data_IF_687089006240
#
_entry.id   IF_687089006240
#
_cell.length_a   1.000
_cell.length_b   1.000
_cell.length_c   1.000
_cell.angle_alpha   90.00
_cell.angle_beta   90.00
_cell.angle_gamma   90.00
#
_symmetry.space_group_name_H-M   'P 1'
#
loop_
_entity.id
_entity.type
_entity.pdbx_description
1 polymer ?
#
# COMPACT_ATOMS: atom_id res chain seq x y z
N UNK A 1 8.73 -26.15 -16.22
CA UNK A 1 9.08 -25.15 -15.80
C UNK A 1 8.49 -24.29 -16.59
N UNK A 2 8.13 -23.13 -15.74
CA UNK A 2 7.21 -21.81 -15.48
C UNK A 2 8.48 -20.83 -15.07
N UNK A 3 8.32 -19.51 -16.53
CA UNK A 3 8.56 -18.27 -15.69
C UNK A 3 8.01 -17.20 -15.54
N UNK A 4 8.05 -16.84 -14.17
CA UNK A 4 7.25 -15.88 -13.80
C UNK A 4 8.09 -14.44 -13.16
N UNK A 5 7.74 -13.36 -13.04
CA UNK A 5 8.00 -12.40 -13.31
C UNK A 5 7.33 -11.15 -11.90
N UNK A 6 7.19 -10.00 -11.20
CA UNK A 6 7.22 -9.44 -10.64
C UNK A 6 6.09 -8.28 -12.22
N UNK A 7 5.15 -7.91 -11.74
CA UNK A 7 4.17 -7.46 -12.29
C UNK A 7 4.36 -5.36 -12.32
N UNK A 8 5.35 -5.33 -11.44
CA UNK A 8 6.08 -3.79 -11.55
C UNK A 8 7.31 -2.98 -11.78
N UNK A 9 8.43 -4.00 -11.47
CA UNK A 9 9.51 -3.83 -11.85
C UNK A 9 10.02 -4.78 -13.34
N UNK A 10 9.18 -5.72 -13.53
CA UNK A 10 9.09 -7.05 -14.49
C UNK A 10 11.12 -7.17 -14.84
N UNK A 11 12.00 -6.99 -14.11
CA UNK A 11 13.32 -7.48 -14.04
C UNK A 11 13.18 -8.81 -12.84
N UNK A 12 12.37 -9.45 -12.38
CA UNK A 12 13.20 -10.54 -11.66
C UNK A 12 12.34 -12.05 -12.74
N UNK A 13 12.72 -12.16 -13.69
CA UNK A 13 12.36 -13.28 -14.73
C UNK A 13 12.79 -14.55 -13.43
N UNK A 14 12.13 -15.14 -12.98
CA UNK A 14 12.54 -16.15 -12.37
C UNK A 14 12.49 -17.85 -12.93
N UNK A 15 12.66 -18.77 -13.32
CA UNK A 15 12.11 -19.90 -13.43
C UNK A 15 11.63 -20.69 -12.08
N UNK A 16 10.57 -21.17 -12.20
CA UNK A 16 10.12 -22.02 -11.11
C UNK A 16 9.46 -23.36 -11.75
N UNK A 17 9.63 -24.44 -10.64
CA UNK A 17 8.72 -25.89 -11.02
C UNK A 17 7.79 -25.41 -11.51
N UNK A 18 6.59 -25.19 -10.82
CA UNK A 18 5.06 -25.22 -10.80
C UNK A 18 4.77 -23.91 -10.46
N UNK A 19 3.13 -23.45 -10.68
CA UNK A 19 2.57 -22.83 -10.21
C UNK A 19 1.48 -23.50 -9.83
N UNK A 20 1.15 -23.17 -8.18
CA UNK A 20 -0.40 -23.53 -7.71
C UNK A 20 -1.10 -22.74 -7.38
N UNK A 21 -2.36 -22.81 -7.72
CA UNK A 21 -3.09 -21.78 -7.12
C UNK A 21 -4.40 -22.43 -6.15
N UNK A 22 -4.41 -22.75 -4.85
CA UNK A 22 -5.46 -23.27 -4.07
C UNK A 22 -6.38 -22.30 -4.25
N UNK A 23 -8.15 -22.56 -4.02
CA UNK A 23 -8.51 -22.20 -4.49
C UNK A 23 -9.29 -22.33 -2.68
N UNK A 24 -8.73 -23.06 -1.83
CA UNK A 24 -9.85 -23.00 -0.50
C UNK A 24 -8.58 -23.29 0.37
N UNK A 25 -8.30 -22.84 1.31
CA UNK A 25 -7.37 -23.53 2.89
C UNK A 25 -6.93 -24.67 2.50
N UNK A 26 -7.99 -25.65 2.47
CA UNK A 26 -7.84 -26.87 2.56
C UNK A 26 -6.98 -27.62 1.47
N UNK A 27 -6.96 -27.12 0.19
CA UNK A 27 -5.93 -27.26 -0.59
C UNK A 27 -5.01 -26.75 -0.47
N UNK A 28 -4.45 -25.86 0.34
CA UNK A 28 -3.26 -24.90 0.70
C UNK A 28 -2.29 -26.05 1.80
N UNK A 29 -3.05 -26.53 2.95
CA UNK A 29 -2.46 -27.66 3.35
C UNK A 29 -2.04 -28.91 2.87
N UNK A 30 -2.70 -29.21 1.88
CA UNK A 30 -2.79 -30.31 0.65
C UNK A 30 -1.75 -30.24 0.29
N UNK A 31 -1.17 -29.15 -0.25
CA UNK A 31 -0.34 -28.67 -1.43
C UNK A 31 1.48 -28.79 -0.20
N UNK A 32 0.76 -28.22 0.64
CA UNK A 32 2.11 -27.92 1.48
C UNK A 32 2.60 -29.30 2.42
N UNK A 33 1.83 -29.34 2.50
CA UNK A 33 2.12 -31.78 3.02
C UNK A 33 2.84 -32.31 1.90
N UNK A 34 2.44 -32.18 0.83
CA UNK A 34 2.59 -33.13 -0.36
C UNK A 34 4.01 -32.56 -0.88
N UNK A 35 4.55 -31.53 -1.38
CA UNK A 35 5.45 -30.33 -1.19
C UNK A 35 6.41 -31.23 -0.11
N UNK A 36 6.16 -31.25 1.12
CA UNK A 36 7.50 -31.21 2.03
C UNK A 36 7.74 -32.63 1.95
N UNK A 37 6.72 -33.65 1.90
CA UNK A 37 6.81 -35.22 1.40
C UNK A 37 7.45 -35.38 -0.06
N UNK A 38 7.40 -35.17 -0.62
CA UNK A 38 8.66 -34.75 -1.98
C UNK A 38 10.10 -33.74 -2.05
N UNK A 39 10.17 -33.37 -0.82
CA UNK A 39 11.42 -32.09 -0.48
C UNK A 39 11.30 -31.19 -1.29
N UNK A 40 10.43 -30.96 -1.78
CA UNK A 40 10.26 -29.66 -3.02
C UNK A 40 10.48 -28.44 -1.75
N UNK A 41 10.58 -27.17 -2.09
CA UNK A 41 10.91 -25.80 -2.26
C UNK A 41 9.66 -25.11 -2.38
N UNK A 42 9.14 -24.48 -1.32
CA UNK A 42 7.70 -23.36 -1.82
C UNK A 42 8.05 -22.12 -1.46
N UNK A 43 7.72 -21.47 -2.61
CA UNK A 43 7.36 -20.12 -1.72
C UNK A 43 5.82 -19.39 -2.01
N UNK A 44 5.70 -18.16 -1.72
CA UNK A 44 4.21 -17.85 -1.15
C UNK A 44 4.44 -16.61 -2.37
N UNK A 45 3.57 -16.36 -3.09
CA UNK A 45 3.11 -15.08 -3.55
C UNK A 45 1.69 -14.64 -3.45
N UNK A 46 1.31 -13.57 -3.53
CA UNK A 46 0.50 -12.65 -3.86
C UNK A 46 0.33 -12.29 -5.11
N UNK A 47 -0.31 -10.70 -5.12
CA UNK A 47 -0.69 -10.03 -6.60
C UNK A 47 0.89 -9.89 -7.06
N UNK A 48 2.06 -10.20 -6.94
CA UNK A 48 3.43 -9.39 -7.59
C UNK A 48 3.78 -8.93 -7.85
N UNK A 49 3.73 -7.64 -7.07
CA UNK A 49 3.99 -6.49 -6.43
C UNK A 49 5.30 -6.23 -6.13
N UNK A 50 6.08 -6.97 -5.48
CA UNK A 50 6.89 -7.38 -4.67
C UNK A 50 8.55 -6.66 -5.98
N UNK A 51 9.32 -5.89 -6.10
CA UNK A 51 9.96 -5.11 -6.80
C UNK A 51 11.34 -5.66 -6.96
N UNK A 52 11.73 -6.74 -5.79
CA UNK A 52 13.10 -7.00 -5.72
C UNK A 52 12.95 -8.65 -5.85
N UNK A 53 12.00 -9.45 -6.13
CA UNK A 53 11.18 -10.72 -6.23
C UNK A 53 11.47 -11.29 -5.32
N UNK A 54 11.24 -11.32 -3.97
CA UNK A 54 11.14 -11.54 -3.01
C UNK A 54 10.21 -12.81 -2.73
N UNK A 55 9.08 -13.15 -3.70
CA UNK A 55 8.11 -13.57 -3.70
C UNK A 55 8.58 -14.98 -4.54
N UNK A 56 9.63 -14.85 -5.71
CA UNK A 56 9.94 -15.89 -5.98
C UNK A 56 11.80 -17.29 -5.67
N UNK A 57 11.21 -18.19 -5.80
CA UNK A 57 11.97 -19.14 -5.48
C UNK A 57 12.66 -19.69 -6.66
N UNK A 58 13.91 -19.95 -7.60
CA UNK A 58 14.28 -20.10 -8.68
C UNK A 58 14.32 -22.24 -8.30
N UNK A 59 13.35 -23.09 -9.23
CA UNK A 59 13.14 -24.24 -9.03
C UNK A 59 12.25 -24.52 -8.31
N UNK A 60 11.84 -23.17 -7.32
CA UNK A 60 10.64 -24.02 -6.38
C UNK A 60 9.28 -23.84 -6.65
N UNK A 61 8.42 -24.67 -5.84
CA UNK A 61 7.07 -24.27 -6.60
C UNK A 61 6.79 -23.01 -5.79
N UNK A 62 5.68 -22.09 -7.01
CA UNK A 62 5.40 -20.77 -6.47
C UNK A 62 3.62 -21.15 -6.12
N UNK A 63 2.98 -21.06 -4.61
CA UNK A 63 2.36 -21.29 -4.09
C UNK A 63 1.31 -19.75 -4.35
N UNK A 64 0.53 -19.43 -5.19
CA UNK A 64 0.00 -18.45 -5.39
C UNK A 64 -1.73 -18.37 -4.22
N UNK A 65 -1.92 -17.25 -4.09
CA UNK A 65 -3.28 -16.73 -3.29
C UNK A 65 -4.23 -16.14 -4.07
N UNK A 66 -4.20 -15.86 -5.38
CA UNK A 66 -4.85 -15.40 -6.53
C UNK A 66 -6.32 -16.17 -6.59
N UNK A 67 -6.40 -16.99 -6.31
CA UNK A 67 -7.89 -17.53 -6.11
C UNK A 67 -8.51 -17.73 -4.61
N UNK A 68 -8.06 -17.79 -3.53
CA UNK A 68 -8.61 -17.18 -1.92
C UNK A 68 -8.47 -16.02 -1.88
N UNK A 69 -9.93 -15.33 -2.93
CA UNK A 69 -10.65 -14.18 -2.46
C UNK A 69 -12.12 -13.54 -2.55
N UNK A 70 -12.56 -15.03 -1.65
CA UNK A 70 -13.94 -14.49 -0.96
C UNK A 70 -13.25 -13.25 0.24
N UNK A 71 -14.35 -12.50 0.12
CA UNK A 71 -14.65 -11.33 0.90
C UNK A 71 -16.21 -11.54 1.93
N UNK A 72 -15.99 -11.43 2.97
CA UNK A 72 -17.28 -11.67 3.74
C UNK A 72 -16.56 -12.69 5.05
N UNK A 73 -17.95 -12.79 5.36
CA UNK A 73 -18.83 -11.97 6.29
C UNK A 73 -18.26 -10.60 7.08
N UNK A 74 -19.32 -9.47 6.87
CA UNK A 74 -18.85 -8.06 8.03
C UNK A 74 -19.80 -8.21 9.11
N UNK A 75 -18.68 -8.00 9.99
CA UNK A 75 -19.12 -7.77 11.28
C UNK A 75 -19.48 -6.41 11.58
N UNK A 76 -20.25 -5.87 11.82
CA UNK A 76 -20.66 -4.36 11.98
C UNK A 76 -20.61 -3.65 13.79
N UNK A 77 -21.02 -5.10 14.39
CA UNK A 77 -20.54 -4.84 15.79
C UNK A 77 -19.18 -4.87 16.69
N UNK A 78 -18.25 -5.77 15.41
CA UNK A 78 -17.36 -5.96 15.97
C UNK A 78 -16.09 -4.83 15.21
N UNK A 79 -16.89 -4.25 14.00
CA UNK A 79 -16.47 -3.36 12.89
C UNK A 79 -15.20 -3.92 12.21
N UNK A 80 -15.19 -5.15 11.90
CA UNK A 80 -14.57 -6.04 11.14
C UNK A 80 -15.15 -6.69 9.92
N UNK A 81 -14.20 -7.23 9.07
CA UNK A 81 -14.42 -8.26 8.03
C UNK A 81 -13.76 -8.97 7.70
N UNK A 82 -13.98 -10.47 7.48
CA UNK A 82 -12.91 -11.92 7.25
C UNK A 82 -13.13 -11.43 5.61
N UNK A 83 -11.67 -11.53 5.43
CA UNK A 83 -11.21 -11.14 3.75
C UNK A 83 -10.38 -12.75 3.53
N UNK A 84 -10.43 -13.37 2.37
CA UNK A 84 -8.79 -14.08 2.03
C UNK A 84 -8.08 -13.35 1.53
N UNK A 85 -7.01 -13.74 1.21
CA UNK A 85 -5.53 -13.55 1.40
C UNK A 85 -5.13 -12.69 0.11
N UNK A 86 -5.58 -13.25 -1.01
CA UNK A 86 -5.78 -13.05 -2.40
C UNK A 86 -7.07 -11.83 -2.85
N UNK A 87 -7.21 -11.81 -2.03
CA UNK A 87 -8.50 -10.07 -2.36
C UNK A 87 -7.48 -9.07 -2.36
N UNK A 88 -7.98 -8.25 -3.00
CA UNK A 88 -7.36 -6.99 -3.55
C UNK A 88 -8.06 -5.74 -2.63
N UNK A 89 -7.42 -4.75 -2.90
CA UNK A 89 -8.13 -3.39 -1.99
C UNK A 89 -9.35 -2.93 -3.05
N UNK A 90 -9.32 -2.79 -3.76
CA UNK A 90 -10.51 -1.96 -4.95
C UNK A 90 -11.63 -2.69 -4.53
N UNK A 91 -11.33 -4.30 -4.98
CA UNK A 91 -12.32 -5.54 -4.33
C UNK A 91 -13.28 -5.55 -3.02
N UNK A 92 -12.33 -5.03 -2.15
CA UNK A 92 -13.17 -5.09 -0.60
C UNK A 92 -13.57 -3.86 -0.48
N UNK A 93 -13.39 -2.76 -0.83
CA UNK A 93 -13.73 -1.51 -0.77
C UNK A 93 -15.17 -1.65 -1.85
N UNK A 94 -15.11 -1.95 -2.64
CA UNK A 94 -16.30 -2.17 -3.65
C UNK A 94 -17.63 -3.44 -2.97
N UNK A 95 -16.89 -4.48 -2.73
CA UNK A 95 -17.88 -5.51 -1.95
C UNK A 95 -18.34 -4.58 -0.56
N UNK A 96 -17.72 -3.73 0.16
CA UNK A 96 -17.96 -3.29 1.74
C UNK A 96 -19.29 -1.91 0.92
N UNK A 97 -19.25 -1.56 -0.08
CA UNK A 97 -19.92 -0.29 -0.35
C UNK A 97 -21.19 -1.01 -0.86
N UNK A 98 -21.07 -2.25 -1.45
CA UNK A 98 -22.47 -2.79 -2.20
C UNK A 98 -22.81 -3.80 -1.14
N UNK A 99 -22.46 -4.44 0.27
CA UNK A 99 -23.13 -4.98 0.83
C UNK A 99 -23.89 -4.05 2.13
N UNK A 100 -23.14 -2.52 2.31
CA UNK A 100 -23.74 -1.96 2.79
C UNK A 100 -24.77 -0.53 2.47
N UNK A 101 -25.49 -1.03 0.78
CA UNK A 101 -26.07 -0.29 0.39
C UNK A 101 -27.36 -0.08 1.42
N UNK A 102 -27.79 1.44 1.46
CA UNK A 102 -28.87 2.17 2.21
C UNK A 102 -28.87 2.03 3.64
N UNK A 103 -27.64 2.30 4.10
CA UNK A 103 -26.47 2.22 5.52
C UNK A 103 -26.38 3.80 5.37
N UNK A 104 -26.97 4.61 6.49
CA UNK A 104 -26.57 5.89 6.26
C UNK A 104 -24.93 5.77 7.38
N UNK A 105 -24.80 4.85 8.17
CA UNK A 105 -23.43 4.30 8.89
C UNK A 105 -22.89 3.85 7.75
N UNK A 106 -21.41 3.91 7.17
CA UNK A 106 -20.67 2.65 6.11
C UNK A 106 -19.86 2.64 6.80
N UNK A 107 -19.23 1.38 7.55
CA UNK A 107 -17.69 0.89 7.08
C UNK A 107 -17.00 0.72 6.31
N UNK A 108 -15.83 0.98 6.40
CA UNK A 108 -14.83 1.32 5.36
C UNK A 108 -13.16 0.85 5.73
N UNK A 109 -12.35 0.46 4.95
CA UNK A 109 -10.71 0.37 5.38
C UNK A 109 -10.19 1.78 6.18
N UNK A 110 -9.55 0.90 7.31
CA UNK A 110 -9.01 2.40 7.86
C UNK A 110 -7.50 3.02 7.28
N UNK A 111 -6.77 1.73 6.44
CA UNK A 111 -5.79 1.82 5.90
C UNK A 111 -5.29 1.07 4.34
N UNK A 112 -4.87 1.66 3.56
CA UNK A 112 -4.28 0.79 2.39
C UNK A 112 -3.11 1.50 2.16
N UNK A 113 -1.56 0.76 1.86
CA UNK A 113 -0.46 1.15 1.68
C UNK A 113 -0.77 2.55 0.07
N UNK A 114 -0.79 4.07 0.21
CA UNK A 114 -0.81 4.73 -1.05
C UNK A 114 0.10 4.45 -2.41
N UNK A 115 -0.22 4.04 -3.21
CA UNK A 115 0.71 4.21 -4.55
C UNK A 115 0.02 2.96 -5.13
N UNK A 116 -0.04 1.87 -4.27
CA UNK A 116 -0.44 0.46 -5.05
C UNK A 116 -1.63 0.17 -4.75
N UNK A 117 -2.31 0.21 -5.42
CA UNK A 117 -4.05 -0.15 -5.36
C UNK A 117 -4.61 -1.63 -5.50
N UNK A 118 -3.63 -2.73 -6.17
CA UNK A 118 -3.91 -3.82 -6.90
C UNK A 118 -2.94 -4.81 -5.91
N UNK A 119 -2.38 -4.39 -4.72
CA UNK A 119 -1.77 -5.26 -3.78
C UNK A 119 -2.61 -6.26 -3.42
N UNK A 120 -2.90 -7.62 -3.17
CA UNK A 120 -3.21 -8.53 -2.08
C UNK A 120 -3.23 -8.03 -1.05
N UNK A 121 -4.42 -8.72 -0.19
CA UNK A 121 -4.48 -8.69 1.21
C UNK A 121 -3.28 -9.32 2.15
N UNK A 122 -3.08 -10.63 1.48
CA UNK A 122 -2.10 -11.37 2.23
C UNK A 122 -0.74 -10.82 2.27
N UNK A 123 -0.58 -10.04 0.89
CA UNK A 123 0.80 -9.68 0.21
C UNK A 123 1.08 -8.19 1.21
N UNK A 124 -0.11 -7.52 1.39
CA UNK A 124 -0.26 -6.25 2.60
C UNK A 124 0.06 -6.77 3.98
N UNK A 125 -0.53 -8.15 4.75
CA UNK A 125 -0.11 -8.49 5.88
C UNK A 125 1.50 -8.58 5.55
N UNK A 126 1.97 -9.67 4.73
CA UNK A 126 3.35 -9.99 4.50
C UNK A 126 4.50 -8.85 4.59
N UNK A 127 4.28 -7.64 4.41
CA UNK A 127 5.07 -6.69 4.19
C UNK A 127 4.97 -5.85 5.31
N UNK A 128 3.66 -5.95 6.12
CA UNK A 128 3.41 -4.63 7.17
C UNK A 128 3.34 -3.21 6.83
N UNK A 129 2.41 -3.26 5.76
CA UNK A 129 2.20 -2.38 5.04
C UNK A 129 1.87 -1.05 5.88
N UNK A 130 2.47 0.19 5.10
CA UNK A 130 1.70 1.48 6.17
C UNK A 130 1.24 2.16 5.62
N UNK A 131 0.53 3.25 5.70
CA UNK A 131 -0.17 4.61 4.75
C UNK A 131 0.38 5.88 5.13
N UNK A 132 -0.24 6.95 5.22
CA UNK A 132 -0.36 8.16 5.44
C UNK A 132 -1.46 8.52 6.37
N UNK A 133 -2.08 7.49 7.06
CA UNK A 133 -2.82 7.56 8.08
C UNK A 133 -1.70 8.09 9.56
N UNK A 134 -2.16 9.88 10.25
CA UNK A 134 -1.88 10.24 11.24
C UNK A 134 -1.77 9.46 12.49
N UNK A 135 -0.90 9.18 13.87
CA UNK A 135 -1.02 8.67 14.49
C UNK A 135 -1.18 7.60 15.01
N UNK A 136 -1.12 6.71 13.45
CA UNK A 136 -0.66 4.84 13.54
C UNK A 136 -0.15 4.11 12.93
N UNK A 137 0.01 2.92 13.91
CA UNK A 137 1.44 1.66 13.44
C UNK A 137 0.78 1.42 11.97
N UNK A 138 1.55 0.61 11.07
CA UNK A 138 1.40 0.02 9.94
C UNK A 138 -0.01 -0.88 10.09
N UNK A 139 -0.20 -1.92 8.90
CA UNK A 139 -1.66 -3.09 9.13
C UNK A 139 -1.75 -3.47 10.05
N UNK A 140 -0.80 -4.41 11.07
CA UNK A 140 -0.36 -4.60 12.06
C UNK A 140 -1.64 -4.33 12.90
N UNK A 141 -1.77 -2.32 13.02
CA UNK A 141 -2.49 -2.47 14.20
C UNK A 141 -4.45 -2.59 13.46
N UNK A 142 -4.33 -3.01 12.38
CA UNK A 142 -5.89 -3.49 11.82
C UNK A 142 -6.09 -4.66 11.53
N UNK A 143 -5.20 -5.37 11.58
CA UNK A 143 -5.49 -6.68 11.87
C UNK A 143 -5.69 -7.38 12.98
N UNK A 144 -6.95 -7.80 13.09
CA UNK A 144 -7.74 -8.45 14.33
C UNK A 144 -7.26 -10.16 14.85
N UNK A 145 -7.15 -10.70 13.41
CA UNK A 145 -6.74 -11.90 13.60
C UNK A 145 -6.65 -12.47 12.02
N UNK A 146 -5.34 -13.63 11.61
CA UNK A 146 -5.69 -14.17 10.50
C UNK A 146 -5.27 -16.17 10.92
N UNK A 147 -5.82 -16.65 10.21
CA UNK A 147 -5.55 -18.00 9.95
C UNK A 147 -3.99 -18.07 8.71
N UNK A 148 -3.26 -19.02 9.38
CA UNK A 148 -1.74 -19.37 8.62
C UNK A 148 -1.51 -20.90 8.58
N UNK A 149 -1.13 -21.28 7.50
CA UNK A 149 -1.12 -23.06 6.77
C UNK A 149 0.65 -23.05 7.34
N UNK A 150 0.75 -23.57 8.58
CA UNK A 150 2.28 -23.49 8.27
C UNK A 150 2.66 -24.78 7.57
N UNK A 151 3.96 -24.95 7.82
CA UNK A 151 5.04 -26.06 6.47
C UNK A 151 4.66 -27.50 6.85
N UNK A 152 3.97 -27.85 7.67
CA UNK A 152 3.51 -28.92 8.43
C UNK A 152 2.45 -29.38 8.06
N UNK A 153 1.48 -28.31 7.00
CA UNK A 153 -0.24 -28.95 7.04
C UNK A 153 -1.21 -27.64 7.56
N UNK A 154 -0.87 -27.64 9.20
CA UNK A 154 -1.04 -27.16 10.00
C UNK A 154 -1.65 -25.98 9.83
N UNK A 155 -3.45 -25.58 10.10
CA UNK A 155 -3.86 -24.42 9.73
C UNK A 155 -4.14 -23.69 11.37
N UNK A 156 -3.42 -23.01 11.69
CA UNK A 156 -3.44 -22.35 13.06
C UNK A 156 -4.52 -20.87 12.69
N UNK A 157 -4.87 -20.73 13.94
CA UNK A 157 -5.57 -19.18 14.42
C UNK A 157 -4.42 -18.37 14.75
N UNK A 158 -4.15 -17.32 14.24
CA UNK A 158 -3.15 -16.37 14.99
C UNK A 158 -3.69 -15.12 15.41
N UNK A 159 -3.26 -14.70 16.95
CA UNK A 159 -4.04 -12.99 17.25
C UNK A 159 -3.26 -12.85 18.32
N UNK A 160 -3.72 -11.41 18.91
CA UNK A 160 -2.47 -11.05 19.96
C UNK A 160 -2.93 -12.23 21.08
N UNK A 161 -4.00 -12.73 21.10
CA UNK A 161 -4.46 -13.86 22.04
C UNK A 161 -4.24 -14.96 21.94
N UNK A 162 -3.91 -15.89 20.47
CA UNK A 162 -3.72 -16.83 20.14
C UNK A 162 -2.62 -17.35 19.56
N UNK A 163 -1.33 -17.99 19.84
CA UNK A 163 -0.51 -18.05 18.79
C UNK A 163 0.65 -16.59 18.58
N UNK A 164 0.60 -16.00 19.62
CA UNK A 164 1.01 -14.65 19.57
C UNK A 164 2.21 -14.77 18.84
N UNK A 165 3.35 -15.29 18.96
CA UNK A 165 4.72 -15.68 18.56
C UNK A 165 4.61 -15.77 16.76
N UNK A 166 3.38 -16.77 16.54
CA UNK A 166 3.39 -16.15 15.30
C UNK A 166 2.35 -15.04 14.33
N UNK A 167 1.49 -15.16 15.16
CA UNK A 167 0.95 -13.58 15.33
C UNK A 167 2.16 -12.38 14.42
N UNK A 168 2.79 -12.35 15.46
CA UNK A 168 3.69 -11.31 15.70
C UNK A 168 4.99 -11.52 14.08
N UNK A 169 5.24 -12.38 14.33
CA UNK A 169 6.34 -13.15 12.93
C UNK A 169 5.77 -12.75 11.68
N UNK A 170 4.78 -13.48 11.33
CA UNK A 170 3.87 -13.47 10.00
C UNK A 170 3.35 -12.05 9.31
N UNK A 171 3.44 -10.97 10.38
CA UNK A 171 3.39 -9.47 10.08
C UNK A 171 4.47 -9.12 9.80
N UNK A 172 4.57 -8.72 8.39
CA UNK A 172 5.75 -8.57 7.92
C UNK A 172 6.83 -9.27 7.85
N UNK A 173 6.45 -10.91 7.74
CA UNK A 173 7.30 -11.69 7.67
C UNK A 173 7.54 -12.76 5.84
N UNK A 174 7.01 -11.79 5.44
CA UNK A 174 7.21 -12.02 3.93
C UNK A 174 6.90 -13.78 3.53
N UNK A 175 5.95 -14.08 3.89
CA UNK A 175 5.64 -15.38 4.09
C UNK A 175 6.31 -16.52 4.49
N UNK A 176 7.74 -16.36 5.12
CA UNK A 176 8.45 -17.33 5.44
C UNK A 176 7.82 -18.24 6.69
N UNK A 177 7.06 -17.63 7.17
CA UNK A 177 6.30 -18.37 8.67
C UNK A 177 4.86 -19.70 7.96
N UNK A 178 4.64 -19.37 6.86
CA UNK A 178 3.47 -20.06 6.56
C UNK A 178 3.05 -19.46 5.52
N UNK A 179 1.84 -20.02 4.64
CA UNK A 179 0.53 -19.42 3.92
C UNK A 179 -0.57 -18.65 4.87
N UNK A 180 -0.73 -17.38 5.05
CA UNK A 180 -1.76 -16.96 5.40
C UNK A 180 -2.92 -17.15 4.28
N UNK A 181 -4.16 -17.88 4.77
CA UNK A 181 -5.03 -18.03 4.04
C UNK A 181 -6.39 -16.75 4.04
N UNK A 182 -6.08 -16.49 5.08
CA UNK A 182 -7.53 -15.38 5.60
C UNK A 182 -7.10 -14.11 6.61
N UNK A 183 -7.87 -13.15 6.86
CA UNK A 183 -7.42 -12.20 7.37
C UNK A 183 -9.03 -11.33 8.24
N UNK A 184 -8.88 -11.24 9.27
CA UNK A 184 -10.29 -10.53 9.97
C UNK A 184 -9.65 -9.24 10.17
N UNK A 185 -10.14 -8.64 9.45
CA UNK A 185 -9.71 -6.79 9.10
C UNK A 185 -10.06 -5.84 9.74
N UNK A 186 -9.68 -5.15 10.66
CA UNK A 186 -10.36 -4.25 11.31
C UNK A 186 -11.19 -2.86 10.49
N UNK A 187 -12.30 -2.57 10.73
CA UNK A 187 -12.63 -1.18 9.71
C UNK A 187 -12.89 -0.08 10.92
N UNK A 188 -13.58 0.96 10.17
CA UNK A 188 -13.41 2.09 10.28
C UNK A 188 -14.89 2.99 10.10
N UNK A 189 -15.99 3.85 10.49
CA UNK A 189 -17.04 4.61 10.04
C UNK A 189 -16.10 5.44 8.84
N UNK A 190 -16.95 4.72 7.51
CA UNK A 190 -16.41 6.11 6.51
C UNK A 190 -16.93 7.58 7.07
N UNK A 191 -16.10 8.48 6.29
CA UNK A 191 -16.45 9.24 6.78
C UNK A 191 -15.84 10.83 5.18
N UNK A 192 -16.80 11.45 5.41
CA UNK A 192 -16.57 12.83 4.37
C UNK A 192 -15.24 13.72 5.37
N UNK A 193 -14.06 13.49 4.27
CA UNK A 193 -12.99 14.58 4.83
C UNK A 193 -12.98 15.24 3.96
N UNK A 194 -11.86 16.89 4.18
CA UNK A 194 -11.87 17.85 3.58
C UNK A 194 -10.60 18.07 3.60
N UNK A 195 -9.64 17.88 2.23
CA UNK A 195 -8.51 18.59 1.89
C UNK A 195 -8.28 19.54 2.37
N UNK A 196 -6.36 20.11 3.13
CA UNK A 196 -6.05 20.85 3.59
C UNK A 196 -4.57 21.00 3.00
N UNK A 197 -4.31 22.05 2.14
CA UNK A 197 -2.82 21.98 0.82
C UNK A 197 -2.15 23.21 1.00
N UNK A 198 -1.19 23.06 1.96
CA UNK A 198 -0.13 24.12 1.74
C UNK A 198 1.09 23.67 1.49
N UNK A 199 2.44 24.56 0.94
CA UNK A 199 3.55 24.87 0.89
C UNK A 199 4.25 25.30 1.98
N UNK A 200 5.05 24.31 2.36
CA UNK A 200 5.59 24.69 3.67
C UNK A 200 7.07 24.19 3.40
N UNK A 201 8.04 24.88 4.76
CA UNK A 201 9.43 24.56 4.92
C UNK A 201 9.83 23.59 5.80
N UNK A 202 10.76 22.44 5.54
CA UNK A 202 11.06 21.70 6.24
C UNK A 202 10.60 21.78 7.85
N UNK A 203 11.16 22.34 8.57
CA UNK A 203 10.71 23.01 9.74
C UNK A 203 9.73 22.79 10.07
N UNK A 204 8.45 23.35 9.16
CA UNK A 204 7.16 23.45 10.05
C UNK A 204 6.33 21.80 9.54
N UNK A 205 6.66 20.87 8.93
CA UNK A 205 6.11 20.00 8.78
C UNK A 205 5.52 19.23 9.89
N UNK A 206 6.62 18.73 10.75
CA UNK A 206 6.21 17.78 12.31
C UNK A 206 5.57 18.90 13.16
N UNK A 207 5.57 20.11 13.16
CA UNK A 207 5.09 21.01 14.08
C UNK A 207 3.44 20.94 13.61
N UNK A 208 3.37 21.31 11.94
CA UNK A 208 2.28 20.94 11.65
C UNK A 208 1.36 20.16 11.46
N UNK A 209 1.79 18.96 11.13
CA UNK A 209 0.83 17.14 10.93
C UNK A 209 0.58 16.80 12.51
N UNK A 210 1.22 17.23 13.68
CA UNK A 210 0.87 17.36 14.85
C UNK A 210 -0.49 18.19 15.30
N UNK A 211 -0.05 19.45 14.96
CA UNK A 211 -1.39 20.52 15.10
C UNK A 211 -2.56 20.40 14.35
N UNK A 212 -2.59 19.95 13.02
CA UNK A 212 -3.37 19.17 12.29
C UNK A 212 -3.93 18.01 12.85
N UNK A 213 -3.39 16.98 13.40
CA UNK A 213 -3.26 15.37 14.13
C UNK A 213 -4.43 15.99 15.09
N UNK A 214 -4.24 17.27 16.10
CA UNK A 214 -5.02 17.75 17.21
C UNK A 214 -6.25 18.20 16.75
N UNK A 215 -6.77 18.70 15.60
CA UNK A 215 -7.74 18.95 14.78
C UNK A 215 -8.28 17.95 14.85
N UNK A 216 -7.66 17.03 14.65
CA UNK A 216 -8.54 15.75 14.32
C UNK A 216 -8.45 15.14 12.95
N UNK A 217 -7.60 15.84 12.43
CA UNK A 217 -7.00 15.12 10.88
C UNK A 217 -6.92 13.92 11.22
N UNK A 218 -6.76 12.99 9.51
CA UNK A 218 -7.12 11.47 9.77
C UNK A 218 -5.70 10.99 9.49
N UNK A 219 -5.31 11.56 8.34
CA UNK A 219 -4.56 11.37 6.63
C UNK A 219 -3.65 12.60 6.86
N UNK A 220 -2.12 12.65 6.38
CA UNK A 220 -1.51 13.93 6.14
C UNK A 220 -0.15 13.31 5.56
N UNK A 221 0.38 13.97 4.74
CA UNK A 221 1.47 13.49 3.74
C UNK A 221 2.49 15.12 3.30
N UNK A 222 3.58 14.84 3.42
CA UNK A 222 4.49 15.71 3.20
C UNK A 222 5.23 15.18 1.48
N UNK A 223 4.85 15.97 0.67
CA UNK A 223 5.97 15.53 -0.78
C UNK A 223 6.99 16.80 -0.91
N UNK A 224 8.53 16.41 -1.50
CA UNK A 224 9.20 17.24 -1.09
C UNK A 224 9.68 17.73 -2.39
N UNK A 225 10.39 19.04 -2.65
CA UNK A 225 10.84 19.73 -3.68
C UNK A 225 11.90 18.44 -3.55
N UNK A 226 12.21 17.87 -4.67
CA UNK A 226 13.45 16.79 -5.88
C UNK A 226 14.50 17.29 -6.62
N UNK A 227 14.73 18.31 -6.91
CA UNK A 227 15.22 18.87 -7.64
C UNK A 227 16.38 19.70 -7.21
N UNK A 228 17.56 19.22 -7.16
CA UNK A 228 18.34 19.05 -6.38
C UNK A 228 19.75 20.15 -6.46
N UNK A 229 19.15 20.87 -8.41
CA UNK A 229 19.69 22.09 -8.23
C UNK A 229 19.26 23.31 -7.94
N UNK A 230 18.22 23.30 -7.16
CA UNK A 230 17.49 24.17 -6.08
C UNK A 230 17.37 24.25 -4.78
N UNK A 231 17.39 25.39 -4.18
CA UNK A 231 18.12 25.98 -3.19
C UNK A 231 17.21 25.02 -2.06
N UNK A 232 15.46 24.83 -2.84
CA UNK A 232 14.45 24.16 -1.79
C UNK A 232 14.91 22.76 -1.91
N UNK A 233 15.93 22.29 -2.22
CA UNK A 233 15.75 20.83 -2.58
C UNK A 233 15.60 20.29 -0.90
N UNK A 234 14.72 19.09 -0.85
CA UNK A 234 14.70 18.19 0.62
C UNK A 234 14.26 19.49 1.50
N UNK A 235 13.52 20.50 1.26
CA UNK A 235 13.73 21.49 2.57
C UNK A 235 12.64 22.67 2.17
N UNK A 236 11.89 22.51 1.35
CA UNK A 236 10.53 22.57 1.03
C UNK A 236 9.94 21.53 -0.04
N UNK A 237 8.17 21.65 0.58
CA UNK A 237 7.63 21.06 0.13
C UNK A 237 5.81 21.20 0.48
N UNK A 238 4.84 19.90 -0.10
CA UNK A 238 3.76 20.22 -0.26
C UNK A 238 2.94 19.53 1.03
N UNK A 239 2.67 20.37 1.78
CA UNK A 239 1.94 19.33 2.96
C UNK A 239 0.47 19.13 2.70
N UNK A 240 -0.06 18.22 1.93
CA UNK A 240 -1.61 17.71 2.37
C UNK A 240 -1.97 17.50 3.87
N UNK A 241 -3.04 17.66 4.17
CA UNK A 241 -3.90 16.99 5.05
C UNK A 241 -5.29 16.55 5.07
N UNK A 242 -6.15 15.86 5.53
CA UNK A 242 -7.33 15.69 5.53
C UNK A 242 -8.37 15.16 6.67
N UNK A 243 -9.11 16.42 7.26
CA UNK A 243 -9.70 16.83 8.04
C UNK A 243 -11.44 16.33 8.04
N UNK A 244 -11.61 15.72 9.56
CA UNK A 244 -13.42 15.32 9.09
C UNK A 244 -14.03 16.33 8.98
N UNK A 245 -15.30 16.81 7.50
CA UNK A 245 -15.49 17.29 7.29
C UNK A 245 -16.70 17.65 7.81
N UNK A 246 -17.53 18.79 8.31
CA UNK A 246 -18.70 19.21 9.02
C UNK A 246 -19.96 19.26 8.09
N UNK A 247 -19.51 19.49 6.98
CA UNK A 247 -20.36 19.93 5.68
C UNK A 247 -21.24 18.64 5.56
N UNK A 248 -22.39 18.46 4.91
CA UNK A 248 -23.04 17.19 4.45
C UNK A 248 -22.70 16.87 3.14
N UNK A 249 -22.39 15.84 2.66
CA UNK A 249 -22.30 15.01 1.72
C UNK A 249 -23.14 15.84 0.23
N UNK A 250 -23.71 17.20 0.03
CA UNK A 250 -23.39 17.43 -1.01
C UNK A 250 -22.51 17.53 -1.85
N UNK A 251 -23.22 17.01 -3.10
CA UNK A 251 -22.37 16.92 -4.34
C UNK A 251 -20.75 17.19 -3.88
N UNK A 252 -19.95 16.09 -3.75
CA UNK A 252 -18.53 15.76 -3.95
C UNK A 252 -18.16 16.56 -5.11
N UNK A 253 -17.12 17.37 -4.92
CA UNK A 253 -16.49 18.29 -5.95
C UNK A 253 -15.95 17.55 -6.52
N UNK A 254 -16.55 16.74 -7.72
CA UNK A 254 -16.07 16.37 -8.84
C UNK A 254 -15.18 17.41 -10.15
N UNK A 255 -13.67 16.97 -9.58
CA UNK A 255 -13.23 17.72 -11.23
C UNK A 255 -11.66 18.46 -11.07
N UNK A 256 -10.88 17.99 -9.94
CA UNK A 256 -9.10 18.26 -9.98
C UNK A 256 -9.01 17.51 -10.20
N UNK A 257 -9.05 16.13 -10.67
CA UNK A 257 -8.36 14.90 -10.44
C UNK A 257 -7.43 14.94 -11.82
N UNK A 258 -5.80 14.88 -11.34
CA UNK A 258 -5.07 14.39 -12.52
C UNK A 258 -5.84 13.38 -13.78
N UNK A 259 -5.69 13.36 -14.47
CA UNK A 259 -5.96 12.10 -15.46
C UNK A 259 -4.81 11.57 -15.48
N UNK A 260 -5.03 9.93 -16.12
CA UNK A 260 -3.84 9.15 -16.32
C UNK A 260 -2.93 9.57 -17.34
N UNK A 261 -3.18 10.64 -18.04
CA UNK A 261 -2.25 11.26 -19.03
C UNK A 261 -1.64 12.04 -18.47
N UNK A 262 -1.82 13.17 -17.16
CA UNK A 262 -1.36 14.46 -16.86
C UNK A 262 -0.48 13.69 -15.35
N UNK A 263 -0.90 12.13 -15.26
CA UNK A 263 0.04 11.31 -14.34
C UNK A 263 0.93 10.78 -15.28
N UNK A 264 1.12 10.37 -16.43
CA UNK A 264 2.48 10.52 -17.23
C UNK A 264 3.25 11.14 -17.47
N UNK A 265 2.69 12.31 -17.54
CA UNK A 265 3.36 13.59 -17.72
C UNK A 265 4.32 14.25 -16.55
N UNK A 266 4.00 14.41 -15.75
CA UNK A 266 4.23 14.43 -14.39
C UNK A 266 5.59 13.38 -14.23
N UNK A 267 5.54 12.27 -14.29
CA UNK A 267 6.19 10.88 -14.17
C UNK A 267 7.18 11.58 -14.64
N UNK A 268 7.58 11.42 -16.49
CA UNK A 268 8.04 11.84 -17.06
C UNK A 268 8.89 12.89 -16.48
N UNK A 269 8.36 14.36 -16.36
CA UNK A 269 8.62 15.98 -16.04
C UNK A 269 9.62 15.45 -14.63
N UNK A 270 9.03 14.50 -13.78
CA UNK A 270 9.78 13.84 -12.61
C UNK A 270 11.41 13.25 -12.79
N UNK A 271 11.66 12.90 -14.48
CA UNK A 271 12.76 12.52 -14.71
C UNK A 271 13.98 13.55 -15.24
N UNK A 272 12.97 14.46 -15.84
CA UNK A 272 13.38 15.58 -17.17
C UNK A 272 13.72 17.29 -17.02
N UNK A 273 12.65 17.07 -15.92
CA UNK A 273 12.95 18.90 -15.48
C UNK A 273 12.12 18.50 -13.85
N UNK A 274 12.70 18.02 -12.89
CA UNK A 274 11.95 18.15 -11.78
C UNK A 274 11.83 19.28 -11.03
N UNK A 275 12.22 20.86 -11.42
CA UNK A 275 11.39 21.83 -11.46
C UNK A 275 9.87 21.88 -11.98
N UNK A 276 10.21 22.10 -12.88
CA UNK A 276 8.55 21.90 -13.91
C UNK A 276 7.91 21.02 -13.20
N UNK A 277 8.07 19.63 -12.87
CA UNK A 277 7.44 18.50 -12.40
C UNK A 277 6.92 19.26 -11.01
N UNK A 278 7.27 19.77 -10.21
CA UNK A 278 7.04 20.47 -9.05
C UNK A 278 6.21 21.32 -9.09
N UNK A 279 6.49 22.54 -10.03
CA UNK A 279 5.52 23.41 -10.06
C UNK A 279 4.06 23.15 -10.11
N UNK A 280 4.12 21.86 -11.52
CA UNK A 280 2.94 21.60 -11.87
C UNK A 280 2.16 20.84 -10.90
N UNK A 281 2.81 19.98 -10.01
CA UNK A 281 2.18 19.48 -8.76
C UNK A 281 1.78 20.00 -7.63
N UNK A 282 2.38 21.45 -7.51
CA UNK A 282 2.20 21.92 -6.60
C UNK A 282 1.12 22.46 -6.62
N UNK A 283 1.08 23.32 -8.15
CA UNK A 283 -0.39 24.18 -8.88
C UNK A 283 -1.44 23.14 -8.89
N UNK A 284 -1.69 21.83 -9.16
CA UNK A 284 -2.51 21.08 -9.32
C UNK A 284 -2.87 20.85 -7.71
N UNK A 285 -1.86 20.98 -6.29
CA UNK A 285 -2.65 20.48 -5.46
C UNK A 285 -3.29 21.17 -4.65
N UNK A 286 -2.82 22.78 -4.91
CA UNK A 286 -3.48 23.81 -4.20
C UNK A 286 -4.82 24.30 -4.78
N UNK A 287 -5.14 23.65 -5.96
CA UNK A 287 -6.07 23.82 -6.48
C UNK A 287 -7.19 22.80 -5.61
N UNK A 288 -6.93 21.44 -5.38
CA UNK A 288 -7.55 20.90 -4.38
C UNK A 288 -8.06 21.15 -3.14
N UNK A 289 -7.47 22.35 -2.26
CA UNK A 289 -7.21 22.74 -1.35
C UNK A 289 -8.76 23.18 -1.14
N UNK A 290 -9.50 22.40 0.33
CA UNK A 290 -10.99 22.48 0.19
C UNK A 290 -11.57 21.63 -0.33
N UNK A 291 -11.26 20.60 -0.65
CA UNK A 291 -11.97 19.39 -1.87
C UNK A 291 -12.19 18.43 -0.76
N UNK A 292 -13.56 17.80 -1.17
CA UNK A 292 -13.89 17.10 -0.25
C UNK A 292 -13.81 15.25 -0.86
N UNK A 293 -13.56 14.58 -0.11
CA UNK A 293 -13.24 12.95 0.05
C UNK A 293 -13.89 12.03 0.65
N UNK A 294 -13.92 10.79 0.16
CA UNK A 294 -14.82 9.83 0.90
C UNK A 294 -13.20 9.13 1.77
N UNK A 295 -13.42 8.86 3.04
CA UNK A 295 -12.06 8.31 4.03
C UNK A 295 -11.66 7.05 3.34
N UNK A 296 -12.18 5.98 2.11
CA UNK A 296 -11.40 4.98 1.38
C UNK A 296 -10.80 5.64 0.12
N UNK A 297 -12.00 6.30 -0.55
CA UNK A 297 -11.61 7.26 -1.67
C UNK A 297 -10.08 7.75 -2.15
N UNK A 298 -9.94 8.55 -1.43
CA UNK A 298 -8.60 9.71 -1.36
C UNK A 298 -7.40 8.64 -1.19
N UNK A 299 -7.33 7.00 -0.83
CA UNK A 299 -6.52 6.22 -0.65
C UNK A 299 -5.79 5.34 -2.25
N UNK A 300 -6.82 5.60 -2.98
CA UNK A 300 -6.75 5.39 -3.90
C UNK A 300 -5.60 6.11 -4.83
N UNK A 301 -4.97 5.96 -5.87
CA UNK A 301 -4.13 6.57 -6.29
C UNK A 301 -3.95 6.21 -8.22
N UNK A 302 -4.15 6.59 -9.11
CA UNK A 302 -3.92 6.36 -10.14
C UNK A 302 -2.09 5.58 -10.47
N UNK A 303 -2.79 4.04 -10.63
CA UNK A 303 -1.59 3.23 -10.98
C UNK A 303 -0.69 2.91 -12.34
N UNK A 304 0.37 2.78 -12.67
CA UNK A 304 1.35 3.35 -14.23
C UNK A 304 2.01 2.13 -14.17
N UNK A 305 1.47 0.95 -14.34
CA UNK A 305 2.12 -0.53 -14.40
C UNK A 305 3.02 -0.32 -15.07
N UNK A 306 3.23 0.75 -16.32
CA UNK A 306 4.25 0.32 -17.83
C UNK A 306 5.49 1.54 -17.19
N UNK A 307 5.09 2.00 -16.01
CA UNK A 307 6.25 3.36 -15.45
C UNK A 307 7.52 3.06 -15.74
N UNK A 308 8.30 1.90 -15.99
CA UNK A 308 9.32 1.68 -16.02
C UNK A 308 9.58 1.61 -17.73
N UNK A 309 9.40 1.24 -18.57
CA UNK A 309 9.02 0.80 -19.84
C UNK A 309 8.50 2.23 -20.62
N UNK A 310 7.97 2.96 -19.75
CA UNK A 310 7.28 4.44 -20.54
C UNK A 310 8.63 5.69 -20.82
N UNK A 311 9.45 5.48 -19.10
CA UNK A 311 10.59 6.15 -19.15
C UNK A 311 11.67 5.40 -20.04
N UNK A 312 11.83 4.60 -19.74
CA UNK A 312 12.57 3.81 -21.33
C UNK A 312 12.54 4.31 -22.40
N UNK A 313 11.57 4.09 -22.91
CA UNK A 313 11.47 4.65 -24.29
C UNK A 313 11.49 6.43 -24.23
N UNK A 314 11.49 6.93 -23.26
CA UNK A 314 11.31 8.38 -23.58
C UNK A 314 12.83 8.89 -23.44
N UNK A 315 13.37 8.14 -22.38
CA UNK A 315 14.99 8.44 -21.71
C UNK A 315 15.90 7.74 -22.69
N UNK A 316 15.38 7.03 -23.85
CA UNK A 316 16.74 5.98 -24.37
C UNK A 316 17.36 5.28 -23.40
N UNK A 317 16.83 4.76 -22.33
CA UNK A 317 17.60 3.69 -21.80
C UNK A 317 17.86 2.23 -23.01
N UNK A 318 19.20 2.03 -22.94
CA UNK A 318 19.92 0.81 -23.19
C UNK A 318 19.57 -0.28 -22.49
N UNK A 319 20.01 -0.14 -21.25
CA UNK A 319 19.20 -1.37 -20.02
C UNK A 319 17.63 -0.97 -20.07
N UNK A 320 17.29 -2.50 -19.58
CA UNK A 320 15.58 -2.11 -18.32
C UNK A 320 16.55 -1.59 -16.93
N UNK A 321 15.55 -0.53 -16.35
CA UNK A 321 15.58 -0.02 -15.69
C UNK A 321 14.40 0.17 -14.70
N UNK A 322 14.13 0.11 -13.29
CA UNK A 322 13.08 0.67 -12.74
C UNK A 322 13.29 1.07 -11.51
N UNK A 323 11.90 1.40 -10.84
CA UNK A 323 11.79 2.68 -9.56
C UNK A 323 12.51 1.70 -8.79
N UNK A 324 13.22 2.07 -7.33
CA UNK A 324 13.36 1.52 -5.88
C UNK A 324 12.89 2.33 -5.06
N UNK A 325 11.60 1.80 -4.30
CA UNK A 325 11.31 2.57 -3.30
C UNK A 325 12.20 2.09 -1.55
N UNK A 326 12.29 3.43 -0.82
CA UNK A 326 13.28 2.56 0.28
C UNK A 326 12.42 3.63 1.56
N UNK A 327 12.36 2.58 2.34
CA UNK A 327 12.00 3.82 3.13
C UNK A 327 12.51 3.47 4.48
N UNK A 328 12.55 4.70 5.08
CA UNK A 328 13.36 4.73 6.36
C UNK A 328 12.11 5.67 8.02
N UNK A 329 12.36 5.03 8.76
CA UNK A 329 11.89 5.08 9.80
C UNK A 329 12.76 6.38 10.97
N UNK A 330 12.45 7.71 10.73
CA UNK A 330 13.15 8.67 11.93
C UNK A 330 12.40 9.17 12.90
N UNK A 331 13.00 9.11 14.08
CA UNK A 331 12.55 9.94 15.07
C UNK A 331 12.08 11.07 14.75
N UNK A 332 11.29 11.87 15.81
CA UNK A 332 10.57 12.92 15.12
C UNK A 332 11.76 14.23 15.40
N UNK A 333 12.22 14.02 16.67
CA UNK A 333 13.26 15.21 17.47
C UNK A 333 14.38 14.91 16.30
N UNK A 334 14.71 14.00 15.84
CA UNK A 334 15.86 13.47 14.26
C UNK A 334 15.96 13.79 13.31
N UNK A 335 14.52 14.65 12.87
CA UNK A 335 13.54 14.43 11.63
C UNK A 335 14.82 15.73 10.63
N UNK A 336 14.24 16.77 11.35
CA UNK A 336 15.27 17.85 10.48
C UNK A 336 16.66 17.32 10.11
N UNK A 337 17.65 17.55 11.10
CA UNK A 337 18.83 16.82 11.28
C UNK A 337 19.19 15.99 10.25
N UNK A 338 18.00 15.09 10.00
CA UNK A 338 18.10 13.62 9.42
C UNK A 338 18.31 14.16 7.74
N UNK A 339 17.11 15.32 7.53
CA UNK A 339 16.96 15.56 6.41
C UNK A 339 17.70 16.37 5.82
N UNK A 340 18.05 17.57 6.68
CA UNK A 340 19.95 18.42 6.43
C UNK A 340 20.64 17.28 5.91
N UNK A 341 20.98 16.18 6.45
CA UNK A 341 21.97 15.41 6.07
C UNK A 341 22.10 14.79 4.60
N UNK A 342 20.35 14.12 4.65
CA UNK A 342 19.92 13.48 3.78
C UNK A 342 20.37 14.44 2.31
N UNK A 343 20.30 15.76 2.01
CA UNK A 343 20.32 16.71 1.33
C UNK A 343 21.80 16.63 1.05
N UNK A 344 22.58 17.17 1.74
CA UNK A 344 23.97 16.90 1.79
C UNK A 344 24.50 15.77 0.49
N UNK A 345 24.08 14.46 1.17
CA UNK A 345 24.66 13.03 0.53
C UNK A 345 24.03 13.45 -1.03
N UNK A 346 22.72 13.63 -1.29
CA UNK A 346 22.20 13.61 -2.52
C UNK A 346 22.48 14.85 -3.22
N UNK A 347 23.18 16.25 -2.90
CA UNK A 347 23.71 16.76 -4.22
C UNK A 347 24.59 17.11 -4.27
#
# INVERSE_FOLDING_TARGET
>A
MTILNDVQSQLNRTAVTRVETPSTPKEVGILLNKARSAGESICVAGALHSMGGQQFLTNGISLSSEYLNVIGPLDKRSKTVTVQSGARWPSLVRWLASEQRGNSQRLTIIQKQTGADELSLGGALSSNIHSRVLGRKPIVEDIESFYITTSDGNRLKCSREENIDLFQCAIGGYGLFGFVDSINLKLTTRQLLERKVTENSLEEVIPLLEDYAGQGATYGDFQYMTDETSQDFLSKGILSVYIPSSKEAGYLDQGNELTVDDWKKLFVLAHTNKKMAYEQYLNHYLKTDGQRYWSDDHQFSPYLPEAGTLLGKTLGWAIPRSLVITELYVPRSKFVDFMRSAKTVLE
#
